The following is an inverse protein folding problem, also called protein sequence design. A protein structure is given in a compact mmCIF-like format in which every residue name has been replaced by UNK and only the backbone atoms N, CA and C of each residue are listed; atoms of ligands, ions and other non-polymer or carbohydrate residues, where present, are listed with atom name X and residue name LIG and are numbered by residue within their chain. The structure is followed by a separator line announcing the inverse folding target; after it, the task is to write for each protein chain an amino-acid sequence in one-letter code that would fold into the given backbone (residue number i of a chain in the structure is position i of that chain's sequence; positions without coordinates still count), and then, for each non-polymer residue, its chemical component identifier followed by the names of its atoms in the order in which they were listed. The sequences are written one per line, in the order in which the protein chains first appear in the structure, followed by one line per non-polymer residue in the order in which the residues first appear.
data_IF_549629256251
#
_entry.id   IF_549629256251
#
_cell.length_a   1.000
_cell.length_b   1.000
_cell.length_c   1.000
_cell.angle_alpha   90.00
_cell.angle_beta   90.00
_cell.angle_gamma   90.00
#
_symmetry.space_group_name_H-M   'P 1'
#
loop_
_entity.id
_entity.type
_entity.pdbx_description
1 polymer ?
#
# COMPACT_ATOMS: atom_id res chain seq x y z
N UNK A 1 10.12 9.72 2.67
CA UNK A 1 10.43 10.79 2.08
C UNK A 1 8.26 11.14 2.03
N UNK A 2 8.19 12.60 2.64
CA UNK A 2 7.16 12.64 3.23
C UNK A 2 7.25 13.39 4.27
N UNK A 3 9.03 13.96 4.87
CA UNK A 3 8.47 14.76 6.10
C UNK A 3 8.00 14.46 7.63
N UNK A 4 7.11 13.51 7.61
CA UNK A 4 6.53 12.85 8.47
C UNK A 4 7.69 12.40 9.92
N UNK A 5 7.39 12.44 10.74
CA UNK A 5 8.63 12.32 11.93
C UNK A 5 7.51 12.05 12.95
N UNK A 6 8.01 10.86 13.79
CA UNK A 6 7.11 10.74 14.81
C UNK A 6 7.97 9.91 16.33
N UNK A 7 6.76 9.68 17.49
CA UNK A 7 7.63 8.90 18.16
C UNK A 7 6.23 8.27 18.54
N UNK A 8 6.45 7.04 19.49
CA UNK A 8 5.25 6.23 20.19
C UNK A 8 4.98 6.53 21.25
N UNK A 9 3.79 6.25 21.50
CA UNK A 9 3.59 6.43 23.22
C UNK A 9 3.11 4.98 23.65
N UNK A 10 2.94 4.70 24.70
CA UNK A 10 1.88 3.34 25.37
C UNK A 10 0.39 3.54 25.01
N UNK A 11 -0.20 4.83 24.16
CA UNK A 11 -1.38 4.64 23.51
C UNK A 11 -1.47 4.91 22.58
N UNK A 12 -0.18 4.70 21.42
CA UNK A 12 -0.46 4.65 20.29
C UNK A 12 0.98 4.72 19.62
N UNK A 13 0.57 4.40 18.31
CA UNK A 13 2.20 4.88 17.64
C UNK A 13 1.77 6.15 16.41
N UNK A 14 3.31 6.93 16.71
CA UNK A 14 3.14 8.33 16.04
C UNK A 14 2.06 9.40 16.64
N UNK A 15 1.85 9.11 17.65
CA UNK A 15 0.96 10.77 18.33
C UNK A 15 1.64 11.33 18.74
N UNK A 16 2.72 12.21 18.76
CA UNK A 16 3.68 13.15 19.04
C UNK A 16 4.58 13.09 17.79
N UNK A 17 4.64 13.99 16.91
CA UNK A 17 5.82 13.99 16.08
C UNK A 17 5.14 15.76 14.99
N UNK A 18 6.46 16.13 14.30
CA UNK A 18 6.19 17.00 13.06
C UNK A 18 6.73 16.77 11.81
N UNK A 19 6.17 17.31 11.02
CA UNK A 19 6.28 17.81 9.76
C UNK A 19 7.32 18.11 9.12
N UNK A 20 9.07 17.33 9.13
CA UNK A 20 10.05 17.92 8.83
C UNK A 20 11.03 17.57 7.86
N UNK A 21 11.27 18.23 6.92
CA UNK A 21 12.00 17.77 5.64
C UNK A 21 13.08 17.55 6.04
N UNK A 22 14.11 16.68 4.95
CA UNK A 22 15.48 16.34 5.60
C UNK A 22 15.83 17.35 4.75
N UNK A 23 17.65 17.82 4.72
CA UNK A 23 17.88 18.67 3.59
C UNK A 23 18.66 17.64 2.68
N UNK A 24 18.69 16.12 2.74
CA UNK A 24 19.35 15.13 1.88
C UNK A 24 18.52 13.88 2.60
N UNK A 25 18.85 13.37 1.38
CA UNK A 25 18.44 11.77 1.31
C UNK A 25 19.47 11.31 0.56
N UNK A 26 20.06 9.81 0.84
CA UNK A 26 20.97 9.40 0.45
C UNK A 26 20.37 7.97 0.47
N UNK A 27 20.28 7.27 -0.90
CA UNK A 27 19.91 5.74 -0.63
C UNK A 27 20.79 5.26 -1.58
N UNK A 28 21.82 4.83 -0.72
CA UNK A 28 22.72 3.52 -1.71
C UNK A 28 21.97 2.28 -1.44
N UNK A 29 22.30 1.85 -2.80
CA UNK A 29 21.24 0.37 -2.92
C UNK A 29 21.96 -0.35 -2.25
N UNK A 30 23.41 -0.47 -2.68
CA UNK A 30 24.64 -1.38 -2.44
C UNK A 30 24.12 -1.58 -0.41
N UNK A 31 24.17 -0.95 0.33
CA UNK A 31 23.19 -1.38 1.75
C UNK A 31 22.08 -2.71 1.87
N UNK A 32 21.10 -2.98 0.54
CA UNK A 32 20.62 -4.02 0.52
C UNK A 32 20.78 -5.24 0.44
N UNK A 33 22.21 -5.73 -0.50
CA UNK A 33 23.16 -6.18 -0.46
C UNK A 33 22.86 -7.20 0.89
N UNK A 34 22.92 -6.66 2.12
CA UNK A 34 23.33 -7.14 3.54
C UNK A 34 21.74 -7.39 4.32
N UNK A 35 20.89 -6.81 3.22
CA UNK A 35 19.42 -7.24 3.86
C UNK A 35 18.85 -8.46 4.11
N UNK A 36 18.11 -9.08 4.82
CA UNK A 36 17.00 -10.40 4.41
C UNK A 36 16.38 -10.58 3.69
N UNK A 37 16.45 -11.32 3.18
CA UNK A 37 15.78 -11.23 1.61
C UNK A 37 13.88 -10.94 2.08
N UNK A 38 13.61 -11.80 3.29
CA UNK A 38 12.20 -11.25 3.95
C UNK A 38 12.21 -10.24 4.13
N UNK A 39 12.96 -9.54 3.91
CA UNK A 39 12.49 -7.93 4.69
C UNK A 39 13.01 -6.77 3.30
N UNK A 40 13.95 -7.02 2.62
CA UNK A 40 14.07 -6.54 1.25
C UNK A 40 12.15 -7.04 0.34
N UNK A 41 11.76 -7.73 0.74
CA UNK A 41 10.33 -8.38 0.28
C UNK A 41 9.58 -7.43 0.73
N UNK A 42 9.32 -7.09 1.73
CA UNK A 42 8.62 -5.90 2.66
C UNK A 42 8.25 -4.63 1.69
N UNK A 43 9.58 -4.48 0.98
CA UNK A 43 9.66 -2.95 0.30
C UNK A 43 8.38 -3.12 -0.94
N UNK A 44 8.57 -4.65 -1.84
CA UNK A 44 7.71 -4.40 -2.96
C UNK A 44 6.38 -4.10 -2.85
N UNK A 45 5.96 -4.41 -1.37
CA UNK A 45 4.40 -4.05 -1.33
C UNK A 45 4.47 -2.53 -1.55
N UNK A 46 4.85 -1.60 -1.11
CA UNK A 46 4.79 0.08 -1.51
C UNK A 46 5.26 0.06 -2.95
N UNK A 47 6.32 -0.94 -3.75
CA UNK A 47 5.95 -0.27 -4.80
C UNK A 47 5.19 -0.75 -5.39
N UNK A 48 4.28 -1.80 -5.63
CA UNK A 48 2.67 -2.15 -5.91
C UNK A 48 1.94 -1.42 -6.34
N UNK A 49 2.36 -1.03 -5.22
CA UNK A 49 0.56 0.09 -4.23
C UNK A 49 1.06 0.78 -5.26
N UNK A 50 2.67 1.67 -5.47
CA UNK A 50 2.93 2.85 -6.22
C UNK A 50 2.38 2.78 -7.80
N UNK A 51 2.81 1.69 -8.23
CA UNK A 51 2.65 1.20 -9.26
C UNK A 51 0.58 1.41 -9.75
N UNK A 52 -0.19 0.57 -8.93
CA UNK A 52 -1.06 0.69 -8.77
C UNK A 52 -2.22 1.80 -8.68
N UNK A 53 -1.59 2.88 -8.33
CA UNK A 53 -2.24 3.68 -8.15
C UNK A 53 -1.86 5.19 -8.99
N UNK A 54 -0.82 4.84 -9.42
CA UNK A 54 -0.38 6.34 -10.39
C UNK A 54 0.77 5.40 -11.84
N UNK A 55 1.46 4.24 -11.77
CA UNK A 55 1.79 3.74 -12.57
C UNK A 55 1.74 2.90 -13.44
N UNK A 56 0.49 2.36 -14.57
CA UNK A 56 0.33 1.19 -15.22
C UNK A 56 1.46 0.45 -15.97
N UNK A 57 2.80 1.33 -16.05
CA UNK A 57 3.86 0.72 -17.12
C UNK A 57 4.98 0.01 -15.91
N UNK A 58 5.27 0.49 -14.53
CA UNK A 58 5.67 0.17 -13.89
C UNK A 58 5.09 -1.08 -13.13
N UNK A 59 3.66 -0.85 -13.19
CA UNK A 59 2.88 -3.06 -13.05
C UNK A 59 3.43 -3.82 -14.22
N UNK A 60 3.27 -2.91 -15.28
CA UNK A 60 3.63 -4.33 -16.26
C UNK A 60 5.31 -3.92 -16.58
N UNK A 61 5.88 -4.06 -16.40
CA UNK A 61 7.55 -4.13 -16.08
C UNK A 61 7.67 -5.20 -15.00
N UNK A 62 6.61 -4.91 -13.73
CA UNK A 62 6.83 -5.82 -12.39
C UNK A 62 6.30 -6.81 -12.96
N UNK A 63 5.45 -6.92 -14.02
CA UNK A 63 4.52 -8.21 -13.99
C UNK A 63 4.59 -9.28 -14.48
N UNK A 64 4.49 -10.75 -14.12
CA UNK A 64 5.10 -12.24 -14.75
C UNK A 64 5.02 -12.33 -16.35
N UNK A 65 4.03 -11.56 -16.80
CA UNK A 65 3.83 -11.75 -18.25
C UNK A 65 4.70 -10.45 -19.02
N UNK A 66 5.59 -9.63 -18.33
CA UNK A 66 6.39 -8.99 -18.83
C UNK A 66 7.31 -9.59 -19.57
N UNK A 67 7.41 -9.67 -21.01
CA UNK A 67 8.60 -10.30 -21.54
C UNK A 67 9.78 -10.38 -21.14
N UNK A 68 10.91 -10.75 -20.59
CA UNK A 68 12.01 -10.68 -19.86
C UNK A 68 12.94 -9.32 -20.48
N UNK A 69 12.79 -8.09 -20.19
CA UNK A 69 13.43 -7.36 -20.36
C UNK A 69 14.62 -7.64 -20.21
N UNK A 70 15.76 -7.55 -21.27
CA UNK A 70 17.42 -7.52 -20.69
C UNK A 70 17.27 -6.63 -19.87
N UNK A 71 17.65 -6.84 -18.77
CA UNK A 71 18.22 -5.36 -17.38
C UNK A 71 17.22 -5.21 -16.34
N UNK A 72 15.90 -5.80 -16.40
CA UNK A 72 14.89 -5.30 -15.56
C UNK A 72 15.45 -6.41 -14.07
N UNK A 73 16.06 -7.43 -14.19
CA UNK A 73 16.45 -8.00 -13.13
C UNK A 73 18.11 -7.66 -12.67
N UNK A 74 18.84 -6.89 -13.54
CA UNK A 74 19.89 -6.26 -13.87
C UNK A 74 20.17 -5.27 -11.99
N UNK A 75 21.35 -4.61 -11.76
CA UNK A 75 21.48 -3.77 -10.47
C UNK A 75 21.23 -2.63 -11.28
N UNK A 76 21.31 -2.26 -12.17
CA UNK A 76 20.92 -1.57 -12.96
C UNK A 76 19.39 -1.53 -13.02
N UNK A 77 18.62 -2.39 -13.58
CA UNK A 77 16.91 -2.06 -13.44
C UNK A 77 16.39 -2.37 -11.87
N UNK A 78 16.94 -2.53 -10.86
CA UNK A 78 16.83 -2.49 -9.75
C UNK A 78 16.63 -1.20 -9.08
N UNK A 79 17.82 -0.18 -9.18
CA UNK A 79 18.65 0.76 -9.00
C UNK A 79 17.18 1.92 -9.60
N UNK A 80 16.74 1.49 -11.19
CA UNK A 80 16.20 2.50 -11.73
C UNK A 80 14.33 2.51 -11.19
N UNK A 81 14.11 1.43 -10.49
CA UNK A 81 12.86 1.09 -9.91
C UNK A 81 12.65 1.71 -8.31
N UNK A 82 13.78 1.63 -7.68
CA UNK A 82 13.57 2.38 -6.30
C UNK A 82 13.71 3.65 -6.96
N UNK A 83 14.56 4.51 -7.82
CA UNK A 83 14.47 5.94 -8.34
C UNK A 83 12.96 6.40 -8.66
N UNK A 84 12.46 5.36 -9.66
CA UNK A 84 11.26 5.54 -10.04
C UNK A 84 10.22 6.15 -8.90
N UNK A 85 10.12 4.92 -7.83
CA UNK A 85 9.10 4.30 -6.44
C UNK A 85 9.29 5.53 -5.86
N UNK A 86 10.58 5.84 -5.70
CA UNK A 86 11.08 7.30 -4.92
C UNK A 86 10.05 8.68 -5.49
N UNK A 87 10.21 8.79 -7.16
CA UNK A 87 9.40 9.96 -7.94
C UNK A 87 8.22 10.41 -7.65
N UNK A 88 7.11 8.73 -8.02
CA UNK A 88 6.20 8.41 -7.61
C UNK A 88 5.40 9.27 -6.12
N UNK A 89 6.20 9.22 -4.87
CA UNK A 89 5.93 9.28 -3.60
C UNK A 89 5.93 10.61 -3.25
N UNK A 90 7.22 11.30 -3.97
CA UNK A 90 7.84 12.97 -4.04
C UNK A 90 7.15 13.81 -5.13
N UNK A 91 6.48 13.60 -6.00
CA UNK A 91 5.34 13.97 -6.59
C UNK A 91 4.02 13.88 -6.09
N UNK A 92 3.54 12.89 -5.89
CA UNK A 92 2.15 12.87 -4.51
C UNK A 92 2.42 13.95 -3.18
N UNK A 93 3.68 13.47 -2.45
CA UNK A 93 3.76 14.25 -1.02
C UNK A 93 3.97 15.84 -1.56
N UNK A 94 4.83 15.88 -2.86
CA UNK A 94 4.67 17.47 -3.25
C UNK A 94 3.44 18.48 -3.20
N UNK A 95 2.68 17.48 -4.56
CA UNK A 95 1.63 17.82 -4.58
C UNK A 95 0.41 18.21 -3.25
N UNK A 96 0.41 17.40 -2.01
CA UNK A 96 -0.48 17.73 -0.78
C UNK A 96 0.20 17.32 0.32
N UNK A 97 1.49 18.22 0.30
CA UNK A 97 2.45 17.88 1.92
C UNK A 97 1.62 18.49 3.02
N UNK A 98 0.62 19.05 3.16
CA UNK A 98 -0.61 18.99 4.65
C UNK A 98 -1.58 18.56 4.19
N UNK A 99 -1.94 17.32 3.91
CA UNK A 99 -3.07 16.03 3.39
C UNK A 99 -4.54 17.34 3.49
N UNK A 100 -4.23 18.15 2.54
CA UNK A 100 -5.40 19.09 2.17
C UNK A 100 -6.70 19.12 1.45
N UNK A 101 -5.53 18.36 0.16
CA UNK A 101 -6.28 18.06 -1.31
C UNK A 101 -7.04 16.61 -1.07
N UNK A 102 -6.55 15.56 -0.79
CA UNK A 102 -6.73 14.28 -0.44
C UNK A 102 -5.78 13.50 -1.75
N UNK A 103 -4.52 13.89 -2.46
CA UNK A 103 -3.82 13.45 -3.08
C UNK A 103 -2.95 12.88 -2.16
N UNK A 104 -2.34 13.37 -1.18
CA UNK A 104 -1.66 12.31 -0.59
C UNK A 104 -2.38 11.07 0.26
N UNK A 105 -3.43 11.21 0.13
CA UNK A 105 -4.44 10.39 0.89
C UNK A 105 -4.80 8.66 0.10
N UNK A 106 -4.07 8.78 -1.12
CA UNK A 106 -3.86 7.70 -2.39
C UNK A 106 -2.39 6.88 -1.97
N UNK A 107 -1.47 7.46 -1.28
CA UNK A 107 -0.50 6.51 -0.78
C UNK A 107 -1.05 5.51 0.06
N UNK A 108 -2.10 5.71 0.47
CA UNK A 108 -3.00 4.86 1.42
C UNK A 108 -3.69 3.61 0.74
N UNK A 109 -3.95 3.70 -0.82
CA UNK A 109 -4.29 2.07 -1.56
C UNK A 109 -3.83 1.27 -0.17
N UNK A 110 -4.49 0.31 0.06
CA UNK A 110 -4.78 -1.09 0.85
C UNK A 110 -4.33 -0.70 2.65
N UNK A 111 -3.91 0.76 3.21
CA UNK A 111 -3.55 0.63 4.39
C UNK A 111 -4.63 1.23 5.12
N UNK A 112 -5.99 0.85 4.93
CA UNK A 112 -7.08 1.36 5.66
C UNK A 112 -7.18 -0.29 5.84
N UNK A 113 -7.33 -1.64 5.37
CA UNK A 113 -7.37 -3.19 5.88
C UNK A 113 -6.04 -3.49 6.38
N UNK A 114 -5.12 -2.92 5.74
CA UNK A 114 -3.67 -3.07 6.37
C UNK A 114 -3.32 -2.89 7.55
N UNK A 115 -3.56 -1.45 7.79
CA UNK A 115 -3.49 -0.75 9.43
C UNK A 115 -4.44 -1.73 10.72
N UNK A 116 -5.41 -2.19 9.90
CA UNK A 116 -6.41 -3.04 11.08
C UNK A 116 -5.93 -4.52 11.14
N UNK A 117 -5.50 -5.18 10.16
CA UNK A 117 -4.59 -6.71 10.18
C UNK A 117 -3.58 -6.03 11.69
N UNK A 118 -2.68 -5.20 10.98
CA UNK A 118 -1.94 -4.35 12.07
C UNK A 118 -2.31 -4.18 13.61
N UNK A 119 -3.25 -3.51 14.06
CA UNK A 119 -3.74 -3.42 15.02
C UNK A 119 -4.50 -4.88 15.72
N UNK A 120 -5.29 -5.53 14.81
CA UNK A 120 -6.13 -6.67 14.75
C UNK A 120 -4.97 -7.88 16.05
N UNK A 121 -3.92 -8.05 14.93
CA UNK A 121 -2.53 -9.19 15.07
C UNK A 121 -1.64 -8.50 16.16
N UNK A 122 -1.91 -7.82 17.21
CA UNK A 122 -0.54 -6.90 17.89
C UNK A 122 0.54 -6.40 17.30
N UNK A 123 0.32 -6.35 16.30
CA UNK A 123 1.79 -5.83 15.13
C UNK A 123 2.79 -7.28 14.89
N UNK A 124 2.29 -8.30 14.82
CA UNK A 124 2.85 -9.96 14.57
C UNK A 124 3.19 -10.04 13.60
N UNK A 125 2.11 -9.41 12.55
CA UNK A 125 2.44 -9.71 10.97
C UNK A 125 3.36 -8.60 10.41
N UNK A 126 4.43 -8.39 9.21
CA UNK A 126 4.83 -7.27 9.12
C UNK A 126 3.94 -6.38 8.20
N UNK A 127 4.70 -5.46 8.32
CA UNK A 127 3.59 -4.20 7.78
C UNK A 127 3.50 -4.33 5.87
N UNK A 128 4.71 -4.61 5.32
CA UNK A 128 4.45 -4.82 3.78
C UNK A 128 3.44 -6.27 3.78
N UNK A 129 3.32 -7.07 4.32
CA UNK A 129 2.46 -8.59 4.52
C UNK A 129 1.12 -7.72 4.76
N UNK A 130 1.04 -6.86 5.64
CA UNK A 130 -0.69 -6.55 5.94
C UNK A 130 -0.88 -5.04 4.80
N UNK A 131 -0.09 -4.89 4.28
CA UNK A 131 -0.65 -3.90 2.92
C UNK A 131 -1.22 -4.48 1.53
N UNK A 132 0.11 -5.93 1.74
CA UNK A 132 -0.37 -6.89 0.54
C UNK A 132 -2.21 -6.99 0.51
N UNK A 133 -1.93 -7.65 1.63
CA UNK A 133 -3.30 -8.49 1.91
C UNK A 133 -4.69 -6.98 2.14
N UNK A 134 -4.42 -6.19 2.08
CA UNK A 134 -5.27 -4.87 2.74
C UNK A 134 -5.39 -4.31 0.87
N UNK A 135 -3.99 -4.31 0.20
CA UNK A 135 -4.40 -4.38 -1.60
C UNK A 135 -5.43 -5.21 -2.16
N UNK A 136 -5.49 -6.18 -1.56
CA UNK A 136 -6.58 -7.29 -2.54
C UNK A 136 -7.97 -6.91 -1.73
N UNK A 137 -7.77 -6.65 -0.49
CA UNK A 137 -9.80 -6.31 0.06
C UNK A 137 -9.72 -5.13 -0.94
N UNK A 138 -8.90 -3.90 -1.18
CA UNK A 138 -9.21 -2.58 -1.75
C UNK A 138 -9.66 -2.88 -3.23
N UNK A 139 -8.92 -3.81 -4.05
CA UNK A 139 -9.32 -4.26 -5.17
C UNK A 139 -10.27 -4.84 -5.61
N UNK A 140 -11.10 -6.03 -4.60
CA UNK A 140 -12.01 -6.58 -4.47
C UNK A 140 -13.13 -5.56 -4.29
N UNK A 141 -13.51 -4.38 -3.29
CA UNK A 141 -13.66 -3.30 -3.10
C UNK A 141 -14.03 -2.20 -4.46
N UNK A 142 -13.33 -2.19 -4.93
CA UNK A 142 -12.93 -1.00 -5.98
C UNK A 142 -13.67 -1.81 -7.44
N UNK A 143 -13.87 -3.71 -7.65
CA UNK A 143 -14.26 -4.14 -8.33
C UNK A 143 -15.99 -3.93 -8.73
N UNK A 144 -16.48 -3.35 -7.02
CA UNK A 144 -17.82 -3.39 -6.87
C UNK A 144 -18.06 -1.49 -7.17
N UNK A 145 -17.15 -0.73 -6.57
CA UNK A 145 -17.37 0.19 -6.40
C UNK A 145 -16.62 1.56 -7.13
N UNK A 146 -15.87 0.71 -8.41
CA UNK A 146 -15.14 1.85 -8.77
C UNK A 146 -14.69 1.53 -10.33
N UNK A 147 -15.40 0.37 -10.80
CA UNK A 147 -15.07 -0.21 -12.02
C UNK A 147 -13.73 -0.99 -12.62
N UNK A 148 -12.97 -1.45 -11.37
CA UNK A 148 -11.96 -1.88 -11.66
C UNK A 148 -12.32 -3.43 -12.42
N UNK A 149 -11.43 -4.26 -13.27
CA UNK A 149 -12.13 -5.04 -13.74
C UNK A 149 -11.60 -6.67 -13.16
N UNK A 150 -12.31 -7.40 -12.81
CA UNK A 150 -12.04 -8.72 -12.24
C UNK A 150 -10.57 -9.09 -13.08
N UNK A 151 -10.26 -8.85 -13.83
CA UNK A 151 -8.98 -9.58 -15.04
C UNK A 151 -7.67 -8.59 -14.14
N UNK A 152 -7.76 -7.73 -13.81
CA UNK A 152 -6.77 -6.34 -13.17
C UNK A 152 -7.11 -6.55 -11.60
N UNK A 153 -8.12 -6.92 -11.23
CA UNK A 153 -7.63 -7.50 -9.86
C UNK A 153 -7.11 -8.72 -9.57
N UNK A 154 -7.52 -9.49 -10.53
CA UNK A 154 -6.15 -10.77 -10.70
C UNK A 154 -4.99 -10.91 -11.13
N UNK A 155 -4.42 -9.99 -11.83
CA UNK A 155 -3.35 -9.61 -12.32
C UNK A 155 -2.64 -8.67 -11.00
N UNK A 156 -3.37 -8.17 -10.02
CA UNK A 156 -2.73 -7.35 -8.60
C UNK A 156 -2.61 -8.51 -7.93
N UNK A 157 -3.17 -9.71 -7.70
CA UNK A 157 -2.86 -10.77 -7.11
C UNK A 157 -1.78 -11.35 -7.24
N UNK A 158 -1.90 -11.97 -9.09
CA UNK A 158 -0.72 -12.59 -9.38
C UNK A 158 0.95 -11.47 -9.16
N UNK A 159 0.79 -10.74 -8.98
CA UNK A 159 1.73 -9.88 -8.88
C UNK A 159 2.17 -9.39 -7.63
N UNK A 160 1.29 -9.78 -6.70
CA UNK A 160 1.91 -9.91 -4.98
C UNK A 160 2.55 -11.30 -4.82
N UNK A 161 1.72 -12.15 -5.45
CA UNK A 161 2.54 -13.49 -5.59
C UNK A 161 3.75 -13.62 -5.89
N UNK A 162 4.03 -13.32 -7.03
CA UNK A 162 5.29 -13.47 -7.82
C UNK A 162 6.42 -12.85 -6.61
N UNK A 163 6.15 -11.60 -6.10
CA UNK A 163 6.76 -11.27 -5.28
C UNK A 163 6.85 -11.93 -3.30
N UNK A 164 6.22 -12.80 -4.00
CA UNK A 164 6.38 -14.10 -2.06
C UNK A 164 5.19 -13.07 -1.42
N UNK A 165 3.91 -11.64 -1.66
CA UNK A 165 3.95 -11.42 -0.60
C UNK A 165 2.32 -11.96 -0.40
N UNK A 166 1.90 -12.39 0.81
CA UNK A 166 0.61 -12.90 1.04
C UNK A 166 -0.61 -12.34 0.47
N UNK A 167 -1.44 -12.86 -0.03
CA UNK A 167 -2.64 -12.27 -0.53
C UNK A 167 -4.30 -13.07 -0.33
N UNK A 168 -3.45 -13.65 1.26
CA UNK A 168 -5.21 -13.93 1.75
C UNK A 168 -4.24 -13.82 3.89
N UNK A 169 -5.63 -13.59 4.00
CA UNK A 169 -5.44 -13.51 5.93
C UNK A 169 -4.94 -14.78 6.42
N UNK A 170 -4.17 -14.73 7.30
CA UNK A 170 -3.94 -15.88 7.80
C UNK A 170 -5.32 -16.46 8.64
N UNK A 171 -5.35 -18.27 8.83
CA UNK A 171 -6.85 -18.48 9.13
C UNK A 171 -7.08 -18.65 10.43
N UNK A 172 -5.95 -18.50 11.08
CA UNK A 172 -5.87 -18.20 12.69
C UNK A 172 -6.12 -16.48 13.33
N UNK A 173 -6.16 -15.82 12.27
CA UNK A 173 -6.41 -14.00 12.59
C UNK A 173 -7.98 -14.14 12.47
N UNK A 174 -8.48 -13.81 13.26
CA UNK A 174 -9.63 -13.26 13.41
C UNK A 174 -10.21 -11.92 12.69
N UNK A 175 -11.19 -12.40 11.53
CA UNK A 175 -12.23 -11.14 10.52
C UNK A 175 -12.66 -10.04 11.03
N UNK A 176 -13.55 -10.74 11.75
CA UNK A 176 -14.10 -9.68 12.70
C UNK A 176 -13.49 -9.39 13.65
N UNK A 177 -12.53 -9.41 14.63
CA UNK A 177 -11.22 -8.11 15.29
C UNK A 177 -10.77 -7.82 14.69
N UNK A 178 -10.50 -7.50 12.87
CA UNK A 178 -9.77 -6.56 11.87
C UNK A 178 -10.41 -6.24 11.67
N UNK A 179 -12.61 -6.34 11.15
CA UNK A 179 -13.15 -5.06 11.08
C UNK A 179 -13.46 -3.89 11.99
N UNK A 180 -13.44 -4.47 13.26
CA UNK A 180 -13.90 -3.75 14.01
C UNK A 180 -12.49 -2.57 14.42
N UNK A 181 -11.42 -3.54 13.77
CA UNK A 181 -9.82 -2.54 14.24
C UNK A 181 -9.80 -1.53 12.93
N UNK A 182 -10.84 -1.37 11.74
CA UNK A 182 -10.78 -0.16 11.19
C UNK A 182 -11.32 1.01 11.09
N UNK A 183 -12.26 1.05 12.51
CA UNK A 183 -12.95 2.28 13.04
C UNK A 183 -11.74 3.27 13.85
N UNK A 184 -10.80 2.24 14.19
CA UNK A 184 -9.75 3.09 14.57
C UNK A 184 -8.61 4.19 13.77
N UNK A 185 -9.16 3.88 12.29
CA UNK A 185 -8.06 4.52 11.58
C UNK A 185 -8.69 5.97 11.49
N UNK A 186 -7.65 7.37 11.43
CA UNK A 186 -8.06 8.79 11.65
C UNK A 186 -8.43 9.35 10.01
N UNK A 187 -9.12 8.00 9.22
CA UNK A 187 -9.91 8.71 8.41
C UNK A 187 -11.32 8.66 8.44
N UNK A 188 -11.66 8.64 9.42
CA UNK A 188 -13.18 9.04 9.75
C UNK A 188 -13.33 10.32 10.30
N UNK A 189 -13.27 11.19 9.29
CA UNK A 189 -12.99 12.66 9.09
C UNK A 189 -14.47 12.88 9.45
N UNK A 190 -15.52 13.28 10.47
CA UNK A 190 -16.69 14.19 10.41
C UNK A 190 -18.25 12.46 9.81
N UNK A 191 -17.61 11.70 10.16
CA UNK A 191 -18.30 10.52 9.74
C UNK A 191 -18.36 9.67 7.66
N UNK A 192 -17.71 9.95 7.15
CA UNK A 192 -17.96 9.52 5.98
C UNK A 192 -16.17 8.61 5.58
N UNK A 193 -16.23 7.83 5.12
CA UNK A 193 -14.92 6.57 4.93
C UNK A 193 -14.79 7.49 4.05
N UNK A 194 -13.19 7.62 4.25
CA UNK A 194 -12.29 7.91 3.15
C UNK A 194 -11.71 6.98 2.54
N UNK A 195 -12.28 6.35 1.40
CA UNK A 195 -11.52 5.19 1.47
C UNK A 195 -10.46 5.07 -0.30
N UNK A 196 -9.50 4.55 -0.68
CA UNK A 196 -8.78 4.73 -1.44
C UNK A 196 -8.94 3.44 -2.58
N UNK A 197 -9.38 3.92 -3.57
CA UNK A 197 -10.16 3.07 -4.56
C UNK A 197 -9.38 3.11 -6.36
N UNK A 198 -9.57 1.98 -6.79
CA UNK A 198 -8.80 1.72 -8.30
C UNK A 198 -9.79 1.32 -9.35
N UNK A 199 -9.58 2.56 -10.70
CA UNK A 199 -10.88 2.16 -11.64
C UNK A 199 -9.94 1.34 -12.12
N UNK A 200 -8.77 1.40 -12.56
CA UNK A 200 -7.52 0.68 -13.47
C UNK A 200 -6.31 0.95 -12.65
N UNK A 201 -5.65 -0.17 -13.12
CA UNK A 201 -4.07 0.00 -12.58
C UNK A 201 -3.36 0.90 -13.39
N UNK A 202 -2.30 1.85 -12.55
CA UNK A 202 -1.92 2.73 -12.54
C UNK A 202 -3.15 4.28 -12.23
N UNK A 203 -4.19 4.16 -11.65
CA UNK A 203 -4.89 5.57 -11.22
C UNK A 203 -6.10 5.13 -10.11
N UNK A 204 -5.71 5.93 -9.18
CA UNK A 204 -6.49 6.26 -8.11
C UNK A 204 -7.21 6.91 -7.52
N UNK A 205 -8.53 6.79 -6.94
CA UNK A 205 -9.25 8.05 -6.36
C UNK A 205 -9.75 7.65 -5.08
N UNK A 206 -10.45 9.60 -4.18
CA UNK A 206 -11.07 8.37 -3.34
C UNK A 206 -12.25 8.41 -3.46
N UNK A 207 -12.94 7.67 -2.68
CA UNK A 207 -14.61 7.49 -2.83
C UNK A 207 -14.78 7.79 -0.93
N UNK A 208 -16.06 8.83 -1.43
CA UNK A 208 -17.10 8.66 0.07
C UNK A 208 -17.99 7.34 -0.03
N UNK A 209 -18.09 6.57 -1.35
CA UNK A 209 -19.03 5.88 -1.32
C UNK A 209 -19.13 4.63 -0.90
N UNK A 210 -17.93 4.17 -0.56
CA UNK A 210 -17.37 2.63 0.57
C UNK A 210 -18.31 3.15 1.71
N UNK A 211 -18.99 1.72 2.35
CA UNK A 211 -19.12 1.65 3.54
C UNK A 211 -18.75 1.05 4.39
N UNK A 212 -18.74 0.72 5.74
CA UNK A 212 -18.51 -0.45 6.80
C UNK A 212 -18.66 -1.60 5.91
N UNK A 213 -20.09 -1.93 5.22
CA UNK A 213 -20.21 -2.83 5.18
C UNK A 213 -19.56 -3.54 4.08
N UNK A 214 -18.92 -2.87 2.65
CA UNK A 214 -18.05 -3.28 1.94
C UNK A 214 -17.01 -3.75 2.21
N UNK A 215 -15.97 -3.06 3.21
CA UNK A 215 -14.79 -3.40 3.71
C UNK A 215 -14.64 -4.72 4.65
N UNK A 216 -15.88 -5.05 5.48
CA UNK A 216 -16.65 -6.04 6.08
C UNK A 216 -16.49 -7.51 5.38
N UNK A 217 -17.03 -7.31 4.07
CA UNK A 217 -17.64 -8.07 2.56
C UNK A 217 -15.85 -7.85 2.09
N UNK A 218 -15.27 -7.53 1.75
CA UNK A 218 -13.84 -7.37 1.50
C UNK A 218 -12.87 -8.00 2.63
N UNK A 219 -13.02 -7.92 3.77
CA UNK A 219 -12.05 -8.86 4.71
C UNK A 219 -12.53 -10.33 4.96
N UNK A 220 -14.14 -10.32 4.47
CA UNK A 220 -14.64 -11.51 4.65
C UNK A 220 -14.16 -12.33 3.52
N UNK A 221 -13.27 -12.43 2.11
CA UNK A 221 -13.07 -12.55 0.97
C UNK A 221 -11.79 -12.61 1.37
N UNK A 222 -11.18 -12.25 2.37
CA UNK A 222 -9.21 -12.36 2.50
C UNK A 222 -9.04 -13.64 2.96
#
# INVERSE_FOLDING_TARGET
IGGKTGVNLDAGKNLIGAIHHPALIIADVNALESLPPKELRQGYAEIIKHAIIRDAEMFRVLSPRAKRQSGSDSKNGFVALIRRNIAIKARIVSADARETSGERALLNFGHTVGHAIERATNFKIPHGDCISIGMVAACGISTKRADLSSQERDDVVALLKRFQLPTQLPAEVDRERVAAAVVHDKKFLGGKIRFVVTPRIGEAHLSNDVTMEDIREGIAEL
#
